data_IF_001038020957
#
_entry.id   IF_001038020957
#
_cell.length_a   1.000
_cell.length_b   1.000
_cell.length_c   1.000
_cell.angle_alpha   90.00
_cell.angle_beta   90.00
_cell.angle_gamma   90.00
#
_symmetry.space_group_name_H-M   'P 1'
#
loop_
_entity.id
_entity.type
_entity.pdbx_description
1 polymer ?
#
# COMPACT_ATOMS: atom_id res chain seq x y z
N UNK A 1 -21.49 14.75 -19.58
CA UNK A 1 -20.80 14.25 -19.82
C UNK A 1 -19.99 14.17 -18.28
N UNK A 2 -19.48 12.97 -17.68
CA UNK A 2 -19.04 12.95 -16.54
C UNK A 2 -17.55 13.70 -16.86
N UNK A 3 -16.74 14.22 -15.71
CA UNK A 3 -15.77 14.55 -16.52
C UNK A 3 -14.70 13.66 -15.75
N UNK A 4 -14.07 12.91 -16.97
CA UNK A 4 -13.30 11.51 -16.42
C UNK A 4 -12.08 11.93 -16.86
N UNK A 5 -11.10 11.68 -15.77
CA UNK A 5 -9.94 12.16 -15.69
C UNK A 5 -8.80 10.86 -16.47
N UNK A 6 -8.25 11.46 -17.61
CA UNK A 6 -7.84 10.15 -18.73
C UNK A 6 -6.81 10.16 -18.48
N UNK A 7 -5.83 11.10 -17.58
CA UNK A 7 -4.15 10.79 -17.26
C UNK A 7 -4.35 10.99 -15.69
N UNK A 8 -3.55 9.99 -15.64
CA UNK A 8 -3.04 9.76 -14.39
C UNK A 8 -1.38 10.20 -13.51
N UNK A 9 -0.94 10.91 -12.95
CA UNK A 9 0.23 11.35 -12.64
C UNK A 9 0.67 10.88 -11.53
N UNK A 10 1.80 10.79 -11.28
CA UNK A 10 2.36 10.52 -10.58
C UNK A 10 2.10 11.30 -9.65
N UNK A 11 1.55 10.90 -8.08
CA UNK A 11 1.36 12.16 -7.04
C UNK A 11 -0.10 12.61 -7.16
N UNK A 12 -0.84 12.58 -7.89
CA UNK A 12 -2.25 12.69 -7.82
C UNK A 12 -2.94 11.94 -7.09
N UNK A 13 -3.71 13.02 -6.75
CA UNK A 13 -4.92 11.54 -5.34
C UNK A 13 -6.09 11.42 -6.30
N UNK A 14 -6.19 10.38 -6.41
CA UNK A 14 -7.88 9.99 -6.83
C UNK A 14 -8.61 9.41 -5.94
N UNK A 15 -9.46 10.44 -5.66
CA UNK A 15 -10.62 9.81 -4.04
C UNK A 15 -11.40 8.82 -4.87
N UNK A 16 -11.43 7.50 -4.48
CA UNK A 16 -12.39 6.22 -4.98
C UNK A 16 -11.93 5.37 -5.48
N UNK A 17 -11.12 4.53 -5.24
CA UNK A 17 -10.18 3.52 -6.03
C UNK A 17 -9.05 3.51 -5.12
N UNK A 18 -9.06 2.58 -3.93
CA UNK A 18 -7.98 2.37 -3.39
C UNK A 18 -7.53 0.62 -2.97
N UNK A 19 -6.05 0.70 -3.31
CA UNK A 19 -6.13 -0.65 -3.37
C UNK A 19 -5.90 -1.76 -1.55
N UNK A 20 -6.60 -2.08 -1.18
CA UNK A 20 -6.14 -2.58 0.41
C UNK A 20 -5.07 -3.69 0.65
N UNK A 21 -3.64 -3.59 0.98
CA UNK A 21 -3.44 -4.74 2.06
C UNK A 21 -2.91 -5.09 3.20
N UNK A 22 -3.19 -6.42 3.39
CA UNK A 22 -2.46 -6.83 4.20
C UNK A 22 -0.76 -6.68 4.46
N UNK A 23 -0.08 -6.47 4.98
CA UNK A 23 1.82 -6.60 5.23
C UNK A 23 1.68 -6.88 6.74
N UNK A 24 2.48 -8.43 6.40
CA UNK A 24 2.89 -9.13 7.42
C UNK A 24 4.72 -8.80 7.69
N UNK A 25 4.54 -9.31 9.11
CA UNK A 25 6.31 -9.21 9.19
C UNK A 25 6.18 -9.84 10.37
N UNK A 26 7.12 -11.11 10.55
CA UNK A 26 7.47 -11.79 11.99
C UNK A 26 7.87 -10.87 13.09
N UNK A 27 7.18 -10.56 14.09
CA UNK A 27 7.68 -9.81 15.15
C UNK A 27 7.40 -8.27 14.94
N UNK A 28 6.68 -7.62 13.79
CA UNK A 28 6.07 -6.10 13.30
C UNK A 28 6.39 -5.74 14.72
N UNK A 29 7.39 -4.49 14.34
CA UNK A 29 7.44 -2.91 15.10
C UNK A 29 7.15 -1.85 14.52
N UNK A 30 6.81 -0.98 15.49
CA UNK A 30 6.82 0.64 15.01
C UNK A 30 7.70 0.85 13.81
N UNK A 31 9.29 0.41 14.20
CA UNK A 31 10.16 0.97 13.66
C UNK A 31 9.60 0.57 11.54
N UNK A 32 9.22 -0.39 11.22
CA UNK A 32 8.79 -1.28 10.52
C UNK A 32 8.17 -0.32 9.36
N UNK A 33 6.91 0.30 9.98
CA UNK A 33 6.43 1.59 9.48
C UNK A 33 6.65 2.54 8.19
N UNK A 34 7.87 2.81 8.70
CA UNK A 34 8.73 3.32 7.71
C UNK A 34 9.43 2.91 6.94
N UNK A 35 9.58 1.83 6.76
CA UNK A 35 9.94 1.00 5.34
C UNK A 35 9.13 0.89 4.24
N UNK A 36 7.37 0.23 5.33
CA UNK A 36 6.04 0.04 4.69
C UNK A 36 5.58 1.56 3.80
N UNK A 37 5.79 2.57 4.39
CA UNK A 37 6.10 3.83 3.99
C UNK A 37 6.71 4.38 2.43
N UNK A 38 7.68 4.05 2.54
CA UNK A 38 8.92 4.60 1.81
C UNK A 38 8.63 3.36 0.96
N UNK A 39 8.69 1.86 0.90
CA UNK A 39 7.86 1.30 -0.07
C UNK A 39 7.13 1.36 -1.11
N UNK A 40 5.82 1.41 -0.09
CA UNK A 40 4.72 1.97 -1.17
C UNK A 40 4.94 3.13 -1.61
N UNK A 41 5.31 3.84 -0.92
CA UNK A 41 5.41 5.46 -1.47
C UNK A 41 6.20 5.90 -2.84
N UNK A 42 7.07 4.72 -3.20
CA UNK A 42 7.74 4.83 -4.31
C UNK A 42 6.97 4.90 -5.63
N UNK A 43 5.92 4.50 -5.77
CA UNK A 43 4.36 4.34 -7.17
C UNK A 43 3.71 4.62 -6.79
N UNK A 44 3.14 4.57 -5.57
CA UNK A 44 1.91 5.49 -5.02
C UNK A 44 1.74 6.55 -3.88
N UNK A 45 0.68 6.73 -3.93
CA UNK A 45 0.39 7.62 -2.31
C UNK A 45 -0.12 6.91 -1.12
N UNK A 46 0.80 6.33 0.12
CA UNK A 46 -0.09 6.02 0.85
C UNK A 46 -1.06 6.97 2.02
N UNK A 47 -2.52 6.17 1.65
CA UNK A 47 -3.39 6.75 2.14
C UNK A 47 -3.98 6.48 3.52
N UNK A 48 -3.87 5.27 4.02
CA UNK A 48 -3.95 4.84 5.25
C UNK A 48 -2.96 3.71 5.81
N UNK A 49 -2.38 3.75 6.96
CA UNK A 49 -1.64 3.13 7.96
C UNK A 49 -2.66 2.66 9.08
N UNK A 50 -2.98 1.69 9.18
CA UNK A 50 -3.43 0.97 10.68
C UNK A 50 -2.39 0.77 11.60
N UNK A 51 -3.11 0.15 13.14
CA UNK A 51 -2.20 -0.27 13.71
C UNK A 51 -1.80 -1.56 13.32
N UNK A 52 -0.39 -1.56 14.27
CA UNK A 52 0.05 -3.01 13.94
C UNK A 52 -0.72 -4.07 14.91
N UNK A 53 -1.16 -5.40 14.33
CA UNK A 53 -1.96 -6.45 15.24
C UNK A 53 -1.19 -7.69 14.95
N UNK A 54 -0.72 -7.96 15.99
CA UNK A 54 0.29 -8.99 15.88
C UNK A 54 1.59 -8.44 15.45
N UNK A 55 1.27 -9.67 14.14
CA UNK A 55 2.69 -9.31 13.20
C UNK A 55 2.13 -8.76 11.91
N UNK A 56 0.67 -8.00 11.92
CA UNK A 56 0.22 -7.45 10.63
C UNK A 56 0.16 -6.29 10.82
N UNK A 57 0.25 -5.54 9.39
CA UNK A 57 -0.62 -3.70 9.39
C UNK A 57 -1.53 -3.73 8.29
N UNK A 58 -2.33 -3.04 8.22
CA UNK A 58 -3.18 -2.69 7.08
C UNK A 58 -2.54 -1.87 6.32
N UNK A 59 -2.55 -1.80 5.18
CA UNK A 59 -2.41 -0.35 4.18
C UNK A 59 -3.53 -0.26 3.54
N UNK A 60 -3.73 1.37 3.15
CA UNK A 60 -4.24 1.42 1.74
C UNK A 60 -3.34 2.53 0.93
N UNK A 61 -3.24 1.95 -0.42
CA UNK A 61 -2.34 3.21 -1.27
C UNK A 61 -3.46 3.07 -2.28
N UNK A 62 -3.19 3.87 -3.33
CA UNK A 62 -3.79 4.68 -4.23
C UNK A 62 -3.93 3.91 -4.86
N UNK A 63 -5.33 3.19 -6.01
CA UNK A 63 -5.40 2.46 -7.07
C UNK A 63 -5.43 3.14 -8.24
N UNK A 64 -4.14 3.35 -8.46
CA UNK A 64 -3.40 3.53 -10.28
C UNK A 64 -3.17 2.90 -10.98
N UNK A 65 -3.82 1.74 -10.38
CA UNK A 65 -2.77 0.66 -11.40
C UNK A 65 -1.17 -0.07 -11.04
N UNK A 66 -0.82 1.05 -9.96
CA UNK A 66 0.92 0.77 -9.96
C UNK A 66 1.06 0.08 -8.77
N UNK A 67 -0.15 -1.16 -7.72
CA UNK A 67 0.43 -2.09 -7.08
C UNK A 67 -0.32 -3.18 -7.10
N UNK A 68 -0.28 -4.34 -7.45
CA UNK A 68 -0.81 -5.68 -6.65
C UNK A 68 0.24 -6.05 -5.70
N UNK A 69 -0.13 -7.09 -4.78
CA UNK A 69 0.22 -7.50 -3.94
C UNK A 69 1.40 -8.09 -3.97
N UNK A 70 1.95 -8.91 -5.65
CA UNK A 70 2.94 -9.79 -5.48
C UNK A 70 4.28 -8.32 -5.91
N UNK A 71 3.62 -7.02 -6.72
CA UNK A 71 4.81 -6.10 -6.64
C UNK A 71 4.91 -5.55 -5.44
N UNK A 72 4.05 -5.51 -4.61
CA UNK A 72 4.69 -4.69 -3.19
C UNK A 72 5.17 -5.63 -2.00
N UNK A 73 4.82 -6.71 -2.53
CA UNK A 73 6.11 -7.96 -1.80
C UNK A 73 7.34 -7.35 -2.51
N UNK A 74 7.58 -7.68 -3.62
CA UNK A 74 9.08 -7.23 -3.69
C UNK A 74 9.58 -6.34 -3.44
N UNK A 75 8.83 -5.34 -3.50
CA UNK A 75 9.62 -3.46 -3.17
C UNK A 75 9.63 -3.63 -1.95
N UNK A 76 9.05 -4.33 -0.70
CA UNK A 76 9.28 -3.89 0.66
C UNK A 76 10.55 -5.24 1.08
N UNK A 77 10.84 -6.38 0.15
CA UNK A 77 11.59 -7.18 0.23
C UNK A 77 11.45 -8.37 1.08
N UNK A 78 12.45 -9.42 1.57
CA UNK A 78 12.01 -10.43 2.02
C UNK A 78 11.64 -10.50 3.81
N UNK A 79 11.75 -9.40 4.16
CA UNK A 79 11.14 -9.95 5.52
C UNK A 79 10.00 -9.66 5.57
N UNK A 80 9.08 -8.77 4.56
CA UNK A 80 7.98 -8.57 4.50
C UNK A 80 6.98 -9.75 3.96
N UNK A 81 5.97 -10.08 3.97
CA UNK A 81 4.79 -10.52 2.72
C UNK A 81 3.90 -9.67 2.95
N UNK A 82 2.97 -9.54 1.41
CA UNK A 82 1.78 -8.76 1.59
C UNK A 82 0.93 -9.58 0.59
N UNK A 83 -0.38 -9.47 1.01
CA UNK A 83 -1.62 -10.00 0.44
C UNK A 83 -2.73 -8.82 0.13
N UNK A 84 -3.58 -9.36 -0.35
CA UNK A 84 -4.65 -7.83 -0.67
C UNK A 84 -5.80 -8.33 0.49
N UNK A 85 -6.08 -6.95 0.82
CA UNK A 85 -7.31 -6.82 2.42
C UNK A 85 -8.15 -7.70 2.35
N UNK A 86 -8.19 -9.01 2.76
CA UNK A 86 -9.68 -9.87 3.19
C UNK A 86 -10.70 -8.72 3.83
N UNK A 87 -11.81 -8.52 3.24
CA UNK A 87 -12.51 -7.30 3.93
C UNK A 87 -13.72 -8.52 5.06
#
# INVERSE_FOLDING_TARGET
>A
MAKVHESYDAGQFLTGNLNHFTVTKTGMAASDMKAIIEGAGTRATVVLVGAIDGNDVRIAVENNGAWDAAGLDAALGADFSVADFAY
#
